data_IF_791726053417
#
_entry.id   IF_791726053417
#
_cell.length_a   1.000
_cell.length_b   1.000
_cell.length_c   1.000
_cell.angle_alpha   90.00
_cell.angle_beta   90.00
_cell.angle_gamma   90.00
#
_symmetry.space_group_name_H-M   'P 1'
#
loop_
_entity.id
_entity.type
_entity.pdbx_description
1 polymer ?
#
# COMPACT_ATOMS: atom_id res chain seq x y z
N UNK A 1 8.74 -49.37 -5.74
CA UNK A 1 9.60 -48.76 -4.65
C UNK A 1 8.16 -46.71 -4.10
N UNK A 2 7.44 -46.59 -5.28
CA UNK A 2 7.65 -45.56 -5.59
C UNK A 2 5.91 -44.49 -5.56
N UNK A 3 5.44 -45.37 -4.86
CA UNK A 3 3.69 -45.12 -4.22
C UNK A 3 4.07 -44.53 -3.47
N UNK A 4 4.29 -45.34 -2.50
CA UNK A 4 5.00 -44.39 -0.71
C UNK A 4 5.57 -43.05 -0.97
N UNK A 5 6.58 -43.21 -1.74
CA UNK A 5 7.45 -41.98 -2.20
C UNK A 5 6.78 -40.81 -2.52
N UNK A 6 5.96 -40.97 -3.71
CA UNK A 6 5.00 -40.36 -3.74
C UNK A 6 4.06 -39.87 -3.03
N UNK A 7 3.37 -40.48 -2.11
CA UNK A 7 2.54 -39.79 -0.95
C UNK A 7 3.05 -39.22 0.28
N UNK A 8 4.33 -39.43 0.66
CA UNK A 8 4.78 -38.71 1.54
C UNK A 8 6.06 -37.18 0.83
N UNK A 9 5.57 -37.49 -0.49
CA UNK A 9 6.09 -35.71 -1.30
C UNK A 9 4.30 -35.16 -1.12
N UNK A 10 3.64 -35.74 -1.33
CA UNK A 10 2.25 -35.44 -1.56
C UNK A 10 1.63 -34.78 -0.29
N UNK A 11 1.79 -35.52 0.71
CA UNK A 11 1.44 -35.01 2.39
C UNK A 11 2.61 -33.61 2.63
N UNK A 12 4.17 -33.65 2.06
CA UNK A 12 4.82 -32.71 2.29
C UNK A 12 4.33 -31.18 1.89
N UNK A 13 4.18 -31.82 0.40
CA UNK A 13 3.41 -30.42 -0.37
C UNK A 13 2.09 -30.11 0.27
N UNK A 14 0.91 -30.97 0.98
CA UNK A 14 0.15 -30.22 1.12
C UNK A 14 0.38 -29.77 2.60
N UNK A 15 0.83 -29.98 3.45
CA UNK A 15 1.42 -29.19 4.79
C UNK A 15 2.21 -28.29 4.49
N UNK A 16 3.25 -27.75 3.69
CA UNK A 16 3.67 -26.90 3.08
C UNK A 16 2.68 -25.79 2.56
N UNK A 17 1.62 -26.26 1.61
CA UNK A 17 0.51 -25.61 1.51
C UNK A 17 -0.25 -24.48 2.51
N UNK A 18 -1.02 -25.55 3.01
CA UNK A 18 -0.91 -24.92 4.75
C UNK A 18 -0.62 -24.43 5.37
N UNK A 19 1.05 -24.09 5.59
CA UNK A 19 1.84 -23.45 6.04
C UNK A 19 1.95 -21.92 5.62
N UNK A 20 1.75 -22.07 4.01
CA UNK A 20 1.46 -20.66 3.52
C UNK A 20 0.62 -20.44 3.25
N UNK A 21 -0.70 -20.66 3.63
CA UNK A 21 -2.10 -19.77 4.05
C UNK A 21 -1.54 -19.35 5.30
N UNK A 22 -1.42 -20.14 6.57
CA UNK A 22 -1.12 -19.41 7.98
C UNK A 22 0.08 -18.41 7.72
N UNK A 23 1.01 -18.28 6.94
CA UNK A 23 1.58 -17.04 6.51
C UNK A 23 1.45 -16.20 6.41
N UNK A 24 0.22 -15.98 5.02
CA UNK A 24 -0.28 -15.27 4.06
C UNK A 24 -1.28 -14.09 5.27
N UNK A 25 -1.84 -15.29 6.14
CA UNK A 25 -3.28 -14.62 7.46
C UNK A 25 -2.14 -13.86 8.43
N UNK A 26 -0.78 -14.09 8.66
CA UNK A 26 -0.17 -13.35 9.47
C UNK A 26 0.55 -11.98 9.05
N UNK A 27 0.83 -12.48 7.74
CA UNK A 27 1.82 -11.03 6.75
C UNK A 27 0.49 -10.05 6.28
N UNK A 28 0.61 -8.85 6.74
CA UNK A 28 -0.40 -8.50 6.15
C UNK A 28 -0.09 -7.31 4.90
N UNK A 29 1.70 -7.98 4.64
CA UNK A 29 2.16 -6.82 3.41
C UNK A 29 2.27 -8.30 2.10
N UNK A 30 2.85 -9.50 2.57
CA UNK A 30 3.72 -10.59 1.43
C UNK A 30 2.66 -11.12 0.81
N UNK A 31 1.84 -10.15 -0.67
CA UNK A 31 1.19 -10.90 -1.30
C UNK A 31 1.55 -12.37 -2.24
N UNK A 32 2.83 -12.78 -2.07
CA UNK A 32 3.04 -13.95 -2.45
C UNK A 32 2.42 -15.73 -1.80
N UNK A 33 1.79 -15.41 -1.26
CA UNK A 33 2.13 -16.90 -0.62
C UNK A 33 0.94 -17.46 -0.90
N UNK A 34 -0.20 -16.15 -0.99
CA UNK A 34 -1.46 -17.16 -1.30
C UNK A 34 -1.47 -17.77 -3.00
N UNK A 35 -0.70 -17.41 -4.10
CA UNK A 35 -0.54 -18.04 -5.05
C UNK A 35 0.13 -19.26 -4.95
N UNK A 36 1.30 -19.47 -3.89
CA UNK A 36 2.46 -20.21 -3.74
C UNK A 36 1.53 -21.35 -2.95
N UNK A 37 0.65 -20.88 -1.98
CA UNK A 37 0.10 -22.09 -1.02
C UNK A 37 -1.40 -22.85 -2.39
N UNK A 38 -1.41 -22.31 -3.31
CA UNK A 38 -2.66 -22.88 -3.97
C UNK A 38 -1.68 -23.91 -5.03
N UNK A 39 -0.74 -23.37 -5.39
CA UNK A 39 0.11 -24.38 -5.97
C UNK A 39 0.94 -25.49 -5.61
N UNK A 40 0.79 -25.55 -4.30
CA UNK A 40 1.14 -26.45 -3.28
C UNK A 40 0.19 -27.81 -2.59
N UNK A 41 -0.88 -26.99 -2.16
CA UNK A 41 -1.87 -27.74 -1.94
C UNK A 41 -2.13 -28.48 -3.58
N UNK A 42 -2.53 -28.35 -4.15
CA UNK A 42 -3.37 -28.80 -5.40
C UNK A 42 -2.29 -30.18 -6.26
N UNK A 43 -0.84 -29.76 -6.02
CA UNK A 43 0.14 -30.06 -6.10
C UNK A 43 0.24 -31.57 -5.80
N UNK A 44 0.22 -31.34 -4.39
CA UNK A 44 0.20 -31.92 -3.00
C UNK A 44 -1.37 -33.59 -3.41
N UNK A 45 -2.50 -32.51 -3.73
CA UNK A 45 -3.59 -33.29 -3.96
C UNK A 45 -3.62 -34.22 -5.08
N UNK A 46 -2.93 -34.08 -6.29
CA UNK A 46 -2.70 -34.36 -7.39
C UNK A 46 -1.86 -35.66 -7.11
N UNK A 47 -0.53 -35.83 -6.39
CA UNK A 47 0.50 -36.71 -6.08
C UNK A 47 -0.34 -37.62 -5.29
N UNK A 48 -0.97 -37.45 -4.39
CA UNK A 48 -1.85 -37.77 -3.18
C UNK A 48 -2.53 -39.40 -4.34
N UNK A 49 -3.34 -38.48 -5.50
CA UNK A 49 -4.35 -39.43 -6.07
C UNK A 49 -3.65 -40.18 -7.06
N UNK A 50 -2.09 -39.69 -7.66
CA UNK A 50 -1.78 -40.66 -8.09
C UNK A 50 -0.92 -41.33 -7.63
N UNK A 51 -0.36 -41.60 -5.77
CA UNK A 51 -0.27 -42.60 -4.97
C UNK A 51 -1.05 -43.48 -4.62
N UNK A 52 -2.05 -43.56 -4.88
CA UNK A 52 -2.87 -44.96 -4.48
C UNK A 52 -4.13 -44.94 -5.76
N UNK A 53 -3.86 -45.38 -7.13
CA UNK A 53 -4.39 -45.60 -7.87
C UNK A 53 -5.27 -47.04 -7.73
N UNK A 54 -5.05 -47.90 -6.65
CA UNK A 54 -6.53 -49.10 -6.72
C UNK A 54 -7.16 -49.12 -5.76
N UNK A 55 -6.94 -48.44 -4.34
CA UNK A 55 -8.06 -48.01 -3.22
C UNK A 55 -8.98 -47.50 -3.81
N UNK A 56 -9.45 -46.63 -4.83
CA UNK A 56 -10.35 -45.77 -5.13
C UNK A 56 -11.98 -46.80 -5.76
N UNK A 57 -10.93 -47.96 -6.22
CA UNK A 57 -12.58 -48.65 -6.77
C UNK A 57 -13.13 -48.37 -8.34
N UNK A 58 -12.19 -47.08 -8.81
CA UNK A 58 -12.70 -45.74 -10.09
C UNK A 58 -12.03 -46.58 -11.26
N UNK A 59 -12.74 -46.73 -12.38
CA UNK A 59 -12.81 -47.48 -13.77
C UNK A 59 -11.53 -46.71 -13.91
N UNK A 60 -10.15 -47.32 -14.50
CA UNK A 60 -9.40 -46.79 -15.55
C UNK A 60 -9.35 -45.17 -16.64
N UNK A 61 -10.64 -45.80 -16.98
CA UNK A 61 -11.42 -44.61 -18.08
C UNK A 61 -11.46 -42.85 -17.48
N UNK A 62 -12.03 -43.02 -15.69
CA UNK A 62 -12.22 -41.97 -15.15
C UNK A 62 -11.03 -41.06 -14.70
N UNK A 63 -10.13 -41.78 -14.14
CA UNK A 63 -9.25 -41.41 -13.46
C UNK A 63 -8.50 -40.57 -14.25
N UNK A 64 -8.23 -40.67 -15.36
CA UNK A 64 -7.54 -39.87 -16.08
C UNK A 64 -8.12 -38.62 -16.65
N UNK A 65 -9.58 -38.84 -16.64
CA UNK A 65 -10.65 -37.48 -16.66
C UNK A 65 -10.07 -36.77 -15.76
N UNK A 66 -10.85 -37.18 -14.33
CA UNK A 66 -10.55 -36.28 -12.99
C UNK A 66 -8.93 -35.49 -13.11
N UNK A 67 -8.32 -36.14 -13.67
CA UNK A 67 -7.20 -36.16 -13.46
C UNK A 67 -6.59 -34.34 -14.36
N UNK A 68 -7.31 -34.44 -15.49
CA UNK A 68 -7.31 -33.63 -16.29
C UNK A 68 -8.49 -32.50 -15.82
N UNK A 69 -9.37 -32.89 -15.21
CA UNK A 69 -10.59 -31.75 -14.56
C UNK A 69 -9.36 -31.14 -14.06
N UNK A 70 -8.59 -31.77 -12.85
CA UNK A 70 -8.13 -31.08 -11.48
C UNK A 70 -7.09 -30.18 -12.37
N UNK A 71 -6.16 -30.58 -13.33
CA UNK A 71 -5.53 -29.59 -13.58
C UNK A 71 -5.52 -28.46 -14.25
N UNK A 72 -6.89 -28.66 -14.76
CA UNK A 72 -7.54 -27.06 -15.44
C UNK A 72 -8.24 -26.34 -14.39
N UNK A 73 -8.71 -27.04 -13.23
CA UNK A 73 -9.02 -25.94 -12.43
C UNK A 73 -7.68 -25.33 -11.97
N UNK A 74 -6.53 -26.17 -11.17
CA UNK A 74 -5.19 -25.04 -10.90
C UNK A 74 -4.92 -24.39 -11.75
N UNK A 75 -5.15 -24.69 -13.21
CA UNK A 75 -4.49 -23.16 -14.86
C UNK A 75 -5.09 -22.53 -14.31
N UNK A 76 -6.72 -22.33 -13.86
CA UNK A 76 -7.86 -21.28 -14.29
C UNK A 76 -7.67 -20.35 -13.03
N UNK A 77 -7.47 -21.20 -11.85
CA UNK A 77 -7.33 -20.78 -10.28
C UNK A 77 -5.79 -20.02 -10.40
N UNK A 78 -4.90 -20.58 -10.44
CA UNK A 78 -3.86 -20.43 -10.53
C UNK A 78 -3.58 -19.20 -11.19
N UNK A 79 -3.96 -18.65 -12.63
CA UNK A 79 -3.58 -18.01 -13.62
C UNK A 79 -4.02 -16.86 -12.79
N UNK A 80 -5.76 -16.85 -12.78
CA UNK A 80 -6.25 -15.59 -11.98
C UNK A 80 -5.95 -15.08 -10.66
N UNK A 81 -5.38 -15.99 -9.81
CA UNK A 81 -4.19 -15.65 -8.74
C UNK A 81 -3.18 -14.60 -9.11
N UNK A 82 -2.59 -14.98 -9.87
CA UNK A 82 -1.72 -14.49 -10.74
C UNK A 82 -1.30 -13.16 -11.24
N UNK A 83 -2.85 -13.49 -12.12
CA UNK A 83 -2.84 -11.68 -12.75
C UNK A 83 -3.85 -10.94 -11.54
N UNK A 84 -4.03 -11.15 -10.37
CA UNK A 84 -4.77 -10.37 -9.62
C UNK A 84 -3.42 -9.61 -8.72
N UNK A 85 -2.39 -10.66 -8.22
CA UNK A 85 -1.32 -9.99 -7.63
C UNK A 85 -0.60 -9.26 -8.79
N UNK A 86 -0.15 -9.38 -9.68
CA UNK A 86 0.63 -8.74 -10.63
C UNK A 86 -0.06 -7.35 -10.55
N UNK A 87 -1.44 -7.38 -10.54
CA UNK A 87 -2.46 -5.96 -11.15
C UNK A 87 -2.05 -5.72 -9.91
N UNK A 88 -1.61 -5.90 -8.71
CA UNK A 88 -1.97 -5.09 -7.38
C UNK A 88 -0.63 -4.67 -7.13
N UNK A 89 0.63 -5.19 -7.11
CA UNK A 89 1.91 -5.13 -7.06
C UNK A 89 2.26 -3.65 -8.64
N UNK A 90 1.57 -4.09 -9.31
CA UNK A 90 1.72 -2.47 -10.80
C UNK A 90 0.76 -1.27 -10.57
N UNK A 91 -0.27 -1.72 -9.43
CA UNK A 91 -0.85 -0.36 -8.53
C UNK A 91 -0.24 0.27 -7.25
N UNK A 92 0.55 -0.61 -6.45
CA UNK A 92 1.58 -0.14 -5.81
C UNK A 92 2.90 0.74 -6.47
N UNK A 93 3.01 0.58 -7.34
CA UNK A 93 4.50 0.55 -7.94
C UNK A 93 4.07 2.04 -9.34
N UNK A 94 3.07 2.62 -8.95
CA UNK A 94 2.63 3.74 -10.18
C UNK A 94 1.73 4.61 -9.24
N UNK A 95 2.25 5.51 -8.14
CA UNK A 95 1.83 6.19 -7.35
C UNK A 95 1.51 7.45 -8.39
N UNK A 96 0.95 7.25 -9.63
CA UNK A 96 1.05 8.30 -10.48
C UNK A 96 0.14 10.20 -10.46
N UNK A 97 -0.33 10.11 -8.84
CA UNK A 97 -0.62 11.83 -8.96
C UNK A 97 -0.57 12.13 -7.66
N UNK A 98 0.48 11.53 -6.85
CA UNK A 98 1.32 12.46 -5.76
C UNK A 98 2.50 13.70 -6.18
N UNK A 99 2.63 13.17 -7.48
CA UNK A 99 4.00 14.56 -8.22
C UNK A 99 3.31 15.63 -8.46
N UNK A 100 1.34 15.95 -8.46
CA UNK A 100 1.29 16.97 -9.15
C UNK A 100 0.58 17.62 -8.03
N UNK A 101 0.40 17.19 -7.07
CA UNK A 101 -0.36 17.96 -5.89
C UNK A 101 1.45 18.20 -4.86
N UNK A 102 2.78 18.14 -5.05
CA UNK A 102 3.66 18.16 -4.31
C UNK A 102 4.53 19.82 -5.02
N UNK A 103 4.22 20.44 -4.74
CA UNK A 103 5.02 21.63 -5.01
C UNK A 103 3.84 22.82 -5.18
N UNK A 104 2.98 22.39 -5.61
CA UNK A 104 1.65 22.96 -5.38
C UNK A 104 1.51 23.73 -4.11
N UNK A 105 0.72 25.47 -4.78
CA UNK A 105 0.27 26.22 -3.93
C UNK A 105 -1.07 26.50 -3.51
N UNK A 106 -1.55 26.06 -2.10
CA UNK A 106 -2.52 26.48 -1.81
C UNK A 106 -2.63 27.44 -0.49
N UNK A 107 -3.99 27.71 -0.67
CA UNK A 107 -4.66 28.73 0.17
C UNK A 107 -5.19 28.06 1.90
N UNK A 108 -4.55 28.58 2.99
CA UNK A 108 -5.40 28.04 4.14
C UNK A 108 -6.96 29.02 4.27
N UNK A 109 -7.51 28.22 5.30
CA UNK A 109 -9.38 28.55 5.22
C UNK A 109 -9.08 28.73 6.89
N UNK A 110 -8.43 27.55 7.56
CA UNK A 110 -8.41 27.52 9.09
C UNK A 110 -6.94 28.00 9.35
N UNK A 111 -6.84 28.23 11.00
CA UNK A 111 -5.74 27.92 11.39
C UNK A 111 -4.95 27.08 11.30
N UNK A 112 -3.93 27.03 11.34
CA UNK A 112 -2.98 25.36 11.58
C UNK A 112 -1.67 25.29 11.74
N UNK A 113 -2.13 24.62 13.20
CA UNK A 113 -0.51 24.43 14.06
C UNK A 113 -0.37 23.25 14.15
N UNK A 114 0.69 22.76 14.86
CA UNK A 114 1.55 21.14 14.76
C UNK A 114 0.05 20.44 15.74
N UNK A 115 -0.56 20.87 16.75
CA UNK A 115 -1.42 20.22 17.55
C UNK A 115 -2.64 20.57 17.22
N UNK A 116 -2.88 21.39 15.87
CA UNK A 116 -4.26 21.78 15.89
C UNK A 116 -4.23 22.01 13.89
N UNK A 117 -4.67 20.50 13.50
CA UNK A 117 -5.12 20.67 12.26
C UNK A 117 -5.91 21.41 11.65
N UNK A 118 -5.73 21.60 9.84
CA UNK A 118 -6.87 22.42 9.53
C UNK A 118 -7.22 22.45 8.02
N UNK A 119 -7.69 22.82 7.32
CA UNK A 119 -8.02 22.79 6.05
C UNK A 119 -7.53 23.91 5.13
N UNK A 120 -7.28 23.53 4.00
CA UNK A 120 -6.23 24.36 3.17
C UNK A 120 -7.19 24.02 1.57
N UNK A 121 -7.13 25.46 0.81
CA UNK A 121 -8.12 24.92 -0.28
C UNK A 121 -6.62 24.94 -1.58
N UNK A 122 -6.95 24.09 -2.81
CA UNK A 122 -5.94 23.66 -3.45
C UNK A 122 -6.94 23.25 -4.61
N UNK A 123 -6.73 24.11 -5.96
CA UNK A 123 -7.42 23.60 -7.31
C UNK A 123 -8.83 24.01 -7.18
N UNK A 124 -9.34 24.60 -5.94
CA UNK A 124 -10.88 24.78 -5.43
C UNK A 124 -11.26 23.57 -4.70
N UNK A 125 -10.23 22.52 -4.65
CA UNK A 125 -10.72 21.68 -3.44
C UNK A 125 -10.19 21.69 -1.77
N UNK A 126 -10.62 20.78 -1.19
CA UNK A 126 -10.85 20.93 0.64
C UNK A 126 -9.87 19.94 0.92
N UNK A 127 -8.55 20.22 1.59
CA UNK A 127 -7.30 19.26 1.83
C UNK A 127 -7.50 19.44 3.52
N UNK A 128 -7.44 18.50 3.90
CA UNK A 128 -6.66 18.54 5.70
C UNK A 128 -5.04 18.48 5.26
N UNK A 129 -4.50 19.67 6.12
CA UNK A 129 -3.18 19.78 6.20
C UNK A 129 -2.77 20.07 7.52
N UNK A 130 -1.19 20.03 7.48
CA UNK A 130 -0.96 19.97 8.77
C UNK A 130 0.77 20.53 8.95
N UNK A 131 1.20 21.58 9.46
CA UNK A 131 2.41 22.30 9.72
C UNK A 131 3.08 22.12 10.82
N UNK A 132 4.54 22.56 10.89
CA UNK A 132 4.87 22.49 12.12
C UNK A 132 5.20 23.54 12.72
N UNK A 133 4.92 24.31 12.30
CA UNK A 133 4.57 26.29 12.69
C UNK A 133 3.24 26.63 12.15
N UNK A 134 2.98 27.44 13.62
CA UNK A 134 1.58 28.00 13.06
C UNK A 134 1.19 29.11 11.88
N UNK A 135 0.69 28.66 11.01
CA UNK A 135 -0.23 29.23 10.13
C UNK A 135 -2.03 29.88 10.12
N UNK A 136 -2.07 31.11 9.92
CA UNK A 136 -2.85 31.96 10.11
C UNK A 136 -4.22 31.37 8.83
N UNK A 137 -5.18 31.68 9.14
CA UNK A 137 -6.14 31.56 7.58
C UNK A 137 -6.08 32.33 6.48
N UNK A 138 -6.01 32.17 5.36
CA UNK A 138 -5.89 32.53 4.29
C UNK A 138 -4.82 33.24 3.76
N UNK A 139 -3.90 32.34 4.02
CA UNK A 139 -2.45 32.60 3.86
C UNK A 139 -1.94 31.76 2.27
N UNK A 140 -1.12 31.80 1.83
CA UNK A 140 -0.61 31.28 0.72
C UNK A 140 0.34 30.18 1.12
N UNK A 141 0.42 28.45 1.10
CA UNK A 141 1.10 27.55 1.76
C UNK A 141 1.88 26.84 0.32
N UNK A 142 2.68 25.96 0.77
CA UNK A 142 3.49 25.39 -0.32
C UNK A 142 3.50 23.81 0.00
N UNK A 143 2.73 23.00 -0.78
CA UNK A 143 2.94 21.56 -0.74
C UNK A 143 3.93 21.01 -0.50
N UNK A 144 4.60 20.41 0.13
CA UNK A 144 6.22 19.52 0.60
C UNK A 144 5.47 18.14 0.48
N UNK A 145 5.47 17.52 1.05
CA UNK A 145 4.49 16.04 1.00
C UNK A 145 2.96 15.86 1.03
N UNK A 146 2.97 14.84 0.74
CA UNK A 146 0.92 14.28 0.85
C UNK A 146 1.71 12.86 1.40
N UNK A 147 0.67 12.46 2.72
CA UNK A 147 0.96 11.51 3.48
C UNK A 147 -0.59 11.02 3.50
N UNK A 148 -1.22 9.93 3.10
CA UNK A 148 -2.24 9.58 2.25
C UNK A 148 -2.74 10.24 2.50
N UNK A 149 -4.06 11.14 2.99
CA UNK A 149 -5.19 11.96 3.17
C UNK A 149 -4.74 13.40 3.53
N UNK A 150 -3.58 13.54 4.81
CA UNK A 150 -2.85 14.43 5.06
C UNK A 150 -1.83 15.29 4.49
N UNK A 151 -1.91 16.65 3.99
CA UNK A 151 -1.03 17.75 3.25
C UNK A 151 -0.05 17.95 4.53
N UNK A 152 1.18 17.67 4.22
CA UNK A 152 2.55 19.01 4.88
C UNK A 152 2.90 20.30 4.07
N UNK A 153 2.79 20.93 4.53
CA UNK A 153 2.39 22.02 4.08
C UNK A 153 3.83 23.22 4.96
N UNK A 154 4.74 24.10 4.07
CA UNK A 154 5.42 25.47 4.81
C UNK A 154 4.60 26.56 4.13
N UNK A 155 4.85 27.82 4.76
CA UNK A 155 4.41 29.33 4.15
C UNK A 155 5.04 29.36 2.90
N UNK A 156 4.74 30.05 2.08
CA UNK A 156 5.72 30.50 0.08
C UNK A 156 6.49 31.54 0.72
N UNK A 157 5.83 32.54 1.32
CA UNK A 157 6.40 33.64 1.49
C UNK A 157 7.43 33.61 2.85
N UNK A 158 8.50 33.80 3.36
CA UNK A 158 9.11 34.65 3.96
C UNK A 158 9.04 35.80 4.52
N UNK A 159 8.58 36.32 5.35
CA UNK A 159 8.06 37.86 5.80
C UNK A 159 9.34 38.30 6.49
N UNK A 160 9.84 39.53 5.80
CA UNK A 160 11.02 39.76 6.31
C UNK A 160 10.49 41.41 6.90
N UNK A 161 11.93 41.70 7.68
CA UNK A 161 11.70 42.85 8.45
C UNK A 161 11.82 44.02 8.12
N UNK A 162 11.51 44.79 7.68
CA UNK A 162 11.29 46.38 6.69
C UNK A 162 12.37 47.16 7.46
N UNK A 163 13.22 46.97 8.55
CA UNK A 163 13.78 48.36 9.36
C UNK A 163 15.21 47.36 9.08
N UNK A 164 15.56 46.23 9.56
CA UNK A 164 16.50 45.35 9.75
C UNK A 164 16.82 44.02 8.42
N UNK A 165 15.90 43.86 7.88
CA UNK A 165 15.96 42.36 6.64
C UNK A 165 16.23 41.17 7.24
N UNK A 166 16.07 41.24 8.51
CA UNK A 166 15.90 39.48 9.21
C UNK A 166 14.43 39.09 8.79
N UNK A 167 14.66 37.79 8.42
CA UNK A 167 13.80 36.79 8.47
C UNK A 167 13.13 37.01 9.77
N UNK A 168 11.73 37.38 9.80
CA UNK A 168 10.64 37.40 10.93
C UNK A 168 10.05 36.12 10.86
N UNK A 169 9.87 35.44 12.00
CA UNK A 169 9.03 34.30 12.38
C UNK A 169 7.54 34.29 12.04
N UNK A 170 6.61 33.61 11.57
CA UNK A 170 5.32 34.00 11.39
C UNK A 170 4.52 34.24 12.28
N UNK A 171 3.90 35.61 12.16
CA UNK A 171 3.66 35.88 13.06
C UNK A 171 3.76 37.05 14.54
N UNK A 172 4.85 37.02 14.23
CA UNK A 172 5.92 37.85 15.09
C UNK A 172 5.03 39.44 15.02
N UNK A 173 4.99 40.04 16.14
CA UNK A 173 4.30 41.50 16.74
C UNK A 173 5.68 42.37 16.63
N UNK A 174 6.80 41.31 16.43
CA UNK A 174 8.08 42.29 16.72
C UNK A 174 9.05 41.75 15.97
N UNK A 175 10.04 42.69 15.77
CA UNK A 175 11.18 41.85 14.82
C UNK A 175 12.12 41.31 16.42
N UNK A 176 12.64 39.92 16.42
CA UNK A 176 13.79 39.42 17.14
C UNK A 176 14.92 39.84 17.51
N UNK A 177 15.38 40.77 15.75
CA UNK A 177 16.60 41.04 16.02
C UNK A 177 16.85 42.83 16.05
N UNK A 178 15.61 44.08 15.89
CA UNK A 178 15.81 45.15 15.75
C UNK A 178 14.72 45.96 16.72
N UNK A 179 14.10 44.80 17.16
CA UNK A 179 12.67 45.18 18.05
C UNK A 179 11.54 46.15 17.30
N UNK A 180 11.88 46.04 16.34
CA UNK A 180 10.71 47.40 15.26
C UNK A 180 9.14 46.33 15.30
N UNK A 181 8.01 46.55 15.53
CA UNK A 181 7.00 46.42 15.61
C UNK A 181 6.47 45.91 14.16
N UNK A 182 6.15 44.89 13.62
CA UNK A 182 5.77 44.31 12.48
C UNK A 182 4.50 43.84 12.54
N UNK A 183 3.60 45.10 12.18
CA UNK A 183 1.86 44.94 12.26
C UNK A 183 1.56 44.18 10.61
N UNK A 184 1.33 43.37 10.56
CA UNK A 184 0.45 42.55 9.55
C UNK A 184 -0.81 43.49 9.36
#
# INVERSE_FOLDING_TARGET
MDQIALGIIAIILIALGVAFVFAELESEEVEFFGPAAIFCLIIGMVFWFLSNPTSWLISPGWTEIITIIIIAIVLVLGSFSALVTYKMIKLKKNPSHVLEIVGGIGKTIDEISREKGGYIQFHGEYWKARSNITIGPGQKVKIIKKEGLILFIEPEEDLFCPNCGTKLVFGAEFCSNCGTHVKN
#
